data_IF_580250398518
#
_entry.id   IF_580250398518
#
_cell.length_a   1.000
_cell.length_b   1.000
_cell.length_c   1.000
_cell.angle_alpha   90.00
_cell.angle_beta   90.00
_cell.angle_gamma   90.00
#
_symmetry.space_group_name_H-M   'P 1'
#
loop_
_entity.id
_entity.type
_entity.pdbx_description
1 polymer ?
#
# COMPACT_ATOMS: atom_id res chain seq x y z
N UNK A 1 19.87 8.04 8.32
CA UNK A 1 19.02 7.77 9.09
C UNK A 1 18.68 6.60 10.38
N UNK A 2 18.30 7.22 11.38
CA UNK A 2 18.10 5.91 12.27
C UNK A 2 16.47 5.15 11.80
N UNK A 3 16.39 3.92 11.91
CA UNK A 3 15.35 3.56 11.95
C UNK A 3 14.45 2.69 12.92
N UNK A 4 13.79 2.77 13.87
CA UNK A 4 13.32 1.71 14.89
C UNK A 4 11.66 0.72 13.86
N UNK A 5 12.35 -0.24 14.17
CA UNK A 5 11.36 -1.30 13.22
C UNK A 5 10.30 -2.45 14.28
N UNK A 6 8.77 -2.08 13.83
CA UNK A 6 7.65 -3.00 14.60
C UNK A 6 7.14 -4.01 13.85
N UNK A 7 7.57 -4.69 14.14
CA UNK A 7 7.16 -6.13 13.49
C UNK A 7 8.07 -6.66 12.67
N UNK A 8 8.95 -7.54 13.03
CA UNK A 8 10.40 -8.28 12.54
C UNK A 8 9.23 -9.76 11.77
N UNK A 9 8.19 -9.45 10.96
CA UNK A 9 7.69 -10.79 10.06
C UNK A 9 8.69 -10.80 8.78
N UNK A 10 7.74 -11.21 7.82
CA UNK A 10 8.26 -10.91 6.46
C UNK A 10 8.85 -9.72 5.92
N UNK A 11 7.89 -8.91 5.91
CA UNK A 11 7.93 -7.38 5.55
C UNK A 11 9.17 -6.91 6.29
N UNK A 12 9.34 -6.72 7.57
CA UNK A 12 9.66 -6.31 8.84
C UNK A 12 11.61 -6.39 8.71
N UNK A 13 11.87 -8.02 8.44
CA UNK A 13 12.75 -8.54 7.42
C UNK A 13 13.36 -7.92 5.98
N UNK A 14 12.58 -7.56 5.06
CA UNK A 14 13.34 -7.03 4.02
C UNK A 14 13.03 -5.75 4.09
N UNK A 15 12.37 -5.35 5.06
CA UNK A 15 13.26 -3.54 5.50
C UNK A 15 14.06 -3.67 6.01
N UNK A 16 14.54 -4.54 6.99
CA UNK A 16 15.70 -4.68 7.55
C UNK A 16 16.90 -4.62 6.85
N UNK A 17 17.02 -5.90 5.97
CA UNK A 17 18.06 -6.33 5.10
C UNK A 17 17.83 -5.59 4.02
N UNK A 18 16.79 -4.36 3.36
CA UNK A 18 17.21 -3.39 2.77
C UNK A 18 18.14 -1.79 3.42
N UNK A 19 17.75 -1.59 4.61
CA UNK A 19 18.22 -0.92 5.50
C UNK A 19 19.64 -0.93 5.31
N UNK A 20 19.89 -2.19 6.13
CA UNK A 20 21.34 -2.58 6.20
C UNK A 20 22.79 -2.31 4.83
N UNK A 21 22.14 -2.33 3.35
CA UNK A 21 22.41 -2.02 2.42
C UNK A 21 22.34 -0.90 1.48
N UNK A 22 21.78 0.27 2.08
CA UNK A 22 21.48 2.07 2.35
C UNK A 22 22.04 2.60 3.17
N UNK A 23 22.00 3.79 3.39
CA UNK A 23 22.13 4.92 4.39
C UNK A 23 21.28 5.14 5.70
N UNK A 24 20.40 3.93 5.90
CA UNK A 24 20.06 3.87 7.13
C UNK A 24 20.42 2.72 8.18
N UNK A 25 20.27 3.21 9.36
CA UNK A 25 20.45 2.19 10.55
C UNK A 25 19.08 1.24 11.24
N UNK A 26 19.02 0.28 11.53
CA UNK A 26 17.91 -0.30 12.20
C UNK A 26 18.37 -0.48 13.61
N UNK A 27 18.47 0.57 14.38
CA UNK A 27 18.78 1.02 16.06
C UNK A 27 17.50 0.45 16.97
N UNK A 28 16.67 -0.30 16.56
CA UNK A 28 15.10 -0.69 17.36
C UNK A 28 14.44 -1.89 16.78
N UNK A 29 13.87 -2.91 17.26
CA UNK A 29 13.45 -3.91 16.94
C UNK A 29 12.19 -4.33 17.66
N UNK A 30 11.33 -4.55 17.56
CA UNK A 30 10.26 -4.87 18.32
C UNK A 30 9.29 -6.18 17.44
N UNK A 31 8.71 -6.60 18.64
CA UNK A 31 8.26 -8.10 18.18
C UNK A 31 7.43 -8.79 18.82
N UNK A 32 6.87 -9.91 18.77
CA UNK A 32 6.02 -10.55 20.35
C UNK A 32 6.91 -10.80 21.49
N UNK A 33 8.39 -11.00 20.97
CA UNK A 33 9.33 -11.13 22.46
C UNK A 33 9.67 -9.75 23.01
N UNK A 34 9.62 -8.97 22.61
CA UNK A 34 9.78 -7.33 23.07
C UNK A 34 8.63 -6.95 22.53
N UNK A 35 7.55 -6.56 22.60
CA UNK A 35 6.39 -5.59 22.85
C UNK A 35 6.46 -4.30 22.17
N UNK A 36 6.45 -3.61 21.18
CA UNK A 36 6.56 -1.99 21.31
C UNK A 36 5.84 -1.51 22.54
N UNK A 37 4.96 -1.56 22.81
CA UNK A 37 3.35 -1.19 23.72
C UNK A 37 4.07 -1.38 25.17
N UNK A 38 4.77 -2.63 25.37
CA UNK A 38 5.66 -2.48 26.89
C UNK A 38 6.97 -2.11 27.11
N UNK A 39 7.71 -1.47 26.08
CA UNK A 39 8.62 -0.95 25.81
C UNK A 39 8.46 0.87 26.32
N UNK A 40 9.84 1.24 27.31
CA UNK A 40 9.71 2.57 27.24
C UNK A 40 10.20 3.39 26.18
N UNK A 41 10.24 4.59 26.48
CA UNK A 41 10.44 5.25 24.96
C UNK A 41 12.01 5.72 24.82
N UNK A 42 12.79 5.00 25.82
CA UNK A 42 14.19 5.18 25.22
C UNK A 42 14.68 4.10 25.12
N UNK A 43 14.26 3.03 24.67
CA UNK A 43 13.94 1.81 23.67
C UNK A 43 14.03 2.26 22.30
N UNK A 44 13.92 3.05 21.66
CA UNK A 44 13.80 3.68 20.71
C UNK A 44 15.31 4.00 20.24
N UNK A 45 16.17 4.40 20.89
CA UNK A 45 17.55 4.89 20.69
C UNK A 45 17.54 5.61 19.79
N UNK A 46 17.28 6.74 19.92
CA UNK A 46 16.80 7.92 19.06
C UNK A 46 16.64 7.62 17.59
N UNK A 47 15.67 6.69 17.43
CA UNK A 47 14.91 6.50 16.08
C UNK A 47 14.26 7.74 15.44
N UNK A 48 14.87 8.29 14.09
CA UNK A 48 14.03 9.54 13.81
C UNK A 48 12.73 8.62 13.17
N UNK A 49 12.63 7.45 12.57
CA UNK A 49 11.71 7.23 11.68
C UNK A 49 11.13 5.81 12.99
N UNK A 50 10.02 5.58 12.96
CA UNK A 50 9.19 4.18 13.27
C UNK A 50 8.88 3.48 11.88
N UNK A 51 8.94 2.19 11.12
CA UNK A 51 8.20 1.67 10.56
C UNK A 51 7.40 0.12 10.84
N UNK A 52 6.33 0.56 10.98
CA UNK A 52 5.29 -0.76 11.18
C UNK A 52 4.96 -1.63 10.15
N UNK A 53 5.11 -2.82 10.72
CA UNK A 53 4.46 -3.79 9.76
C UNK A 53 4.15 -5.26 10.91
N UNK A 54 3.35 -4.63 11.51
CA UNK A 54 2.58 -5.13 12.53
C UNK A 54 1.46 -5.95 12.24
N UNK A 55 0.41 -6.05 13.72
CA UNK A 55 -0.52 -7.10 13.24
C UNK A 55 -1.75 -5.83 12.99
N UNK A 56 -2.73 -6.10 12.61
CA UNK A 56 -4.32 -5.38 12.85
C UNK A 56 -4.57 -4.91 13.96
N UNK A 57 -4.72 -5.27 14.81
CA UNK A 57 -5.34 -4.94 16.03
C UNK A 57 -4.16 -3.98 16.93
N UNK A 58 -2.77 -4.17 16.73
CA UNK A 58 -2.07 -3.10 17.41
C UNK A 58 -1.46 -1.84 16.59
N UNK A 59 -1.88 -2.09 15.03
CA UNK A 59 -2.08 -0.88 14.21
C UNK A 59 -2.54 0.62 15.10
N UNK A 60 -3.49 0.58 15.73
CA UNK A 60 -4.02 1.79 16.54
C UNK A 60 -3.81 1.96 17.67
N UNK A 61 -2.93 1.15 18.64
CA UNK A 61 -2.48 1.69 20.11
C UNK A 61 -0.87 2.12 19.47
N UNK A 62 -0.14 1.56 18.55
CA UNK A 62 0.89 1.74 18.06
C UNK A 62 1.36 2.92 17.40
N UNK A 63 0.22 3.46 16.83
CA UNK A 63 0.02 4.86 16.43
C UNK A 63 0.18 5.90 17.62
N UNK A 64 -0.92 5.54 18.72
CA UNK A 64 -1.28 6.15 19.41
C UNK A 64 0.24 6.73 20.24
N UNK A 65 0.66 5.77 20.41
CA UNK A 65 2.21 5.40 21.08
C UNK A 65 3.14 6.26 20.19
N UNK A 66 3.28 5.91 18.90
CA UNK A 66 3.77 6.97 18.03
C UNK A 66 3.86 8.58 17.93
N UNK A 67 2.39 9.15 17.97
CA UNK A 67 2.15 10.09 18.19
C UNK A 67 2.44 11.06 19.47
N UNK A 68 2.15 10.26 20.83
CA UNK A 68 2.21 10.78 22.11
C UNK A 68 3.92 10.32 22.24
N UNK A 69 4.40 9.69 22.19
CA UNK A 69 6.66 9.86 21.95
C UNK A 69 6.95 11.12 21.07
N UNK A 70 5.75 11.27 19.91
CA UNK A 70 6.30 12.22 18.71
C UNK A 70 7.60 11.26 18.17
N UNK A 71 7.22 10.53 17.42
CA UNK A 71 8.06 9.58 16.39
C UNK A 71 7.31 9.67 15.16
N UNK A 72 8.01 10.16 14.22
CA UNK A 72 7.04 9.76 12.85
C UNK A 72 7.05 8.43 12.38
N UNK A 73 6.32 7.87 12.05
CA UNK A 73 5.96 6.68 11.84
C UNK A 73 5.04 6.12 10.04
N UNK A 74 5.86 5.39 9.53
CA UNK A 74 5.43 4.69 8.25
C UNK A 74 4.48 3.26 8.65
N UNK A 75 3.01 3.46 8.66
CA UNK A 75 2.57 2.38 8.67
C UNK A 75 1.85 1.20 7.52
N UNK A 76 2.54 0.11 7.83
CA UNK A 76 1.92 -0.98 6.74
C UNK A 76 1.10 -1.50 6.95
N UNK A 77 1.06 -1.38 8.60
CA UNK A 77 -0.26 -2.34 8.94
C UNK A 77 -1.92 -2.23 8.48
N UNK A 78 -1.89 -2.90 7.85
CA UNK A 78 -3.62 -2.45 7.84
C UNK A 78 -4.94 -3.15 8.59
N UNK A 79 -6.31 -2.43 8.12
CA UNK A 79 -7.28 -3.27 8.83
C UNK A 79 -7.75 -2.16 9.68
N UNK A 80 -7.35 -1.03 10.25
CA UNK A 80 -7.42 -0.15 10.70
C UNK A 80 -8.32 1.27 10.38
N UNK A 81 -8.34 1.56 9.01
CA UNK A 81 -8.79 2.31 8.45
C UNK A 81 -10.50 3.28 8.51
N UNK A 82 -11.10 2.38 9.58
CA UNK A 82 -12.28 2.67 10.39
C UNK A 82 -12.03 3.54 11.43
N UNK A 83 -10.69 3.79 11.65
CA UNK A 83 -10.03 4.93 13.12
C UNK A 83 -9.16 5.98 12.20
N UNK A 84 -9.35 6.23 10.78
CA UNK A 84 -8.55 7.26 10.42
C UNK A 84 -8.84 8.74 10.95
N UNK A 85 -10.32 8.99 11.55
CA UNK A 85 -10.50 10.18 11.99
C UNK A 85 -10.01 10.28 13.91
N UNK A 86 -9.63 9.20 14.16
CA UNK A 86 -9.33 8.97 15.25
C UNK A 86 -7.61 9.22 14.95
N UNK A 87 -6.93 8.90 14.51
CA UNK A 87 -5.43 8.98 13.59
C UNK A 87 -5.31 10.63 13.66
N UNK A 88 -6.71 11.03 12.83
CA UNK A 88 -6.25 12.46 12.49
C UNK A 88 -5.74 13.41 13.74
N UNK A 89 -6.87 13.16 14.35
CA UNK A 89 -7.09 13.66 15.83
C UNK A 89 -5.90 13.53 16.36
N UNK A 90 -5.02 12.47 16.50
CA UNK A 90 -3.68 12.20 17.33
C UNK A 90 -2.59 13.13 16.83
N UNK A 91 -3.22 12.82 15.51
CA UNK A 91 -1.59 13.50 14.71
C UNK A 91 -1.86 15.10 14.77
N UNK A 92 -2.79 15.75 14.77
CA UNK A 92 -3.18 17.20 15.17
C UNK A 92 -2.62 17.99 16.62
N UNK A 93 -2.87 16.85 17.88
CA UNK A 93 -3.13 17.03 19.21
C UNK A 93 -1.62 16.76 19.34
N UNK A 94 -0.74 16.14 18.61
CA UNK A 94 0.46 15.84 19.17
C UNK A 94 1.17 16.58 18.06
N UNK A 95 1.10 17.40 17.45
CA UNK A 95 2.03 17.82 15.86
C UNK A 95 2.90 16.45 15.28
N UNK A 96 2.46 14.83 15.09
CA UNK A 96 3.04 14.07 14.79
C UNK A 96 3.12 13.68 13.21
N UNK A 97 4.23 13.17 12.82
CA UNK A 97 4.05 12.93 11.34
C UNK A 97 3.79 10.96 11.34
N UNK A 98 2.48 11.00 10.17
CA UNK A 98 1.90 9.61 10.15
C UNK A 98 1.90 9.54 8.78
N UNK A 99 3.07 8.31 8.07
CA UNK A 99 2.42 7.97 6.46
C UNK A 99 1.63 6.64 6.43
N UNK A 100 0.77 6.41 5.62
CA UNK A 100 -0.01 5.26 5.41
C UNK A 100 0.02 4.52 4.27
N UNK A 101 -0.16 3.65 3.75
CA UNK A 101 -0.79 2.92 2.74
C UNK A 101 -0.94 1.48 3.25
N UNK A 102 -1.49 1.23 2.27
CA UNK A 102 -2.01 -0.66 2.04
C UNK A 102 -1.01 -1.41 1.15
N UNK A 103 -0.19 -0.51 0.57
CA UNK A 103 0.74 -1.17 -0.29
C UNK A 103 2.03 0.15 -0.58
N UNK A 104 3.27 -0.33 -0.25
CA UNK A 104 4.32 0.39 -0.68
C UNK A 104 5.17 0.44 -1.32
N UNK A 105 4.76 -0.52 -2.67
CA UNK A 105 5.11 -0.86 -3.74
C UNK A 105 5.14 0.58 -4.81
N UNK A 106 6.12 1.06 -5.06
CA UNK A 106 6.16 2.29 -5.77
C UNK A 106 5.77 2.00 -6.93
N UNK A 107 6.26 0.33 -7.67
CA UNK A 107 5.39 0.05 -9.11
C UNK A 107 4.00 0.70 -9.07
N UNK A 108 3.05 -0.31 -7.82
CA UNK A 108 1.94 -0.44 -8.19
C UNK A 108 1.44 0.93 -7.76
N UNK A 109 1.92 1.96 -6.83
CA UNK A 109 1.57 3.40 -6.53
C UNK A 109 2.00 3.92 -8.02
N UNK A 110 2.65 3.79 -8.68
CA UNK A 110 3.01 4.48 -10.28
C UNK A 110 2.02 3.88 -11.63
N UNK A 111 1.65 2.59 -10.94
CA UNK A 111 0.68 1.67 -11.95
C UNK A 111 -0.83 2.60 -11.65
N UNK A 112 -1.45 2.44 -10.30
CA UNK A 112 -2.69 3.44 -9.66
C UNK A 112 -2.81 4.77 -10.07
N UNK A 113 -1.69 5.84 -10.50
CA UNK A 113 -1.56 6.86 -10.99
C UNK A 113 -1.47 7.17 -12.36
N UNK A 114 -1.28 6.01 -13.14
CA UNK A 114 -1.23 6.25 -14.67
C UNK A 114 -2.68 5.87 -14.95
N UNK A 115 -2.87 5.14 -14.18
CA UNK A 115 -4.76 3.97 -14.48
C UNK A 115 -5.24 5.54 -13.99
N UNK A 116 -5.38 6.52 -13.17
CA UNK A 116 -6.75 7.57 -13.34
C UNK A 116 -6.60 8.31 -14.53
N UNK A 117 -5.45 8.36 -14.75
CA UNK A 117 -5.05 9.55 -16.16
C UNK A 117 -5.70 8.60 -17.35
N UNK A 118 -5.63 6.96 -17.41
CA UNK A 118 -5.84 6.34 -18.94
C UNK A 118 -7.59 6.34 -18.49
N UNK A 119 -7.87 6.02 -16.62
CA UNK A 119 -9.69 5.66 -17.22
C UNK A 119 -10.28 7.23 -17.78
N UNK A 120 -9.61 8.42 -16.94
CA UNK A 120 -10.13 9.32 -17.75
C UNK A 120 -10.41 9.94 -18.56
N UNK A 121 -9.41 8.93 -19.69
CA UNK A 121 -9.64 8.96 -21.00
C UNK A 121 -10.46 7.88 -22.27
N UNK A 122 -10.33 6.94 -21.14
CA UNK A 122 -11.35 5.48 -21.81
C UNK A 122 -12.63 6.12 -21.61
N UNK A 123 -12.85 6.46 -20.46
CA UNK A 123 -14.60 7.30 -20.41
C UNK A 123 -15.27 7.92 -20.96
N UNK A 124 -14.75 8.67 -22.19
CA UNK A 124 -15.02 9.11 -23.59
C UNK A 124 -14.86 8.29 -25.16
N UNK A 125 -14.43 6.90 -23.84
CA UNK A 125 -14.33 5.77 -25.50
C UNK A 125 -15.21 4.93 -25.04
N UNK A 126 -16.93 4.97 -25.73
CA UNK A 126 -17.73 3.61 -25.19
C UNK A 126 -17.70 2.29 -25.65
N UNK A 127 -17.12 2.22 -26.56
CA UNK A 127 -16.11 1.07 -27.56
C UNK A 127 -15.52 0.41 -26.51
N UNK A 128 -14.53 0.80 -25.01
CA UNK A 128 -13.63 -0.17 -24.52
C UNK A 128 -13.97 -0.88 -23.53
N UNK A 129 -13.91 -1.67 -23.09
CA UNK A 129 -14.30 -2.50 -21.70
C UNK A 129 -13.14 -2.30 -21.06
N UNK A 130 -13.53 -2.50 -19.74
CA UNK A 130 -12.34 -3.04 -19.01
C UNK A 130 -12.63 -4.02 -17.95
N UNK A 131 -11.31 -5.00 -17.59
CA UNK A 131 -11.02 -5.62 -16.70
C UNK A 131 -9.74 -5.45 -16.05
N UNK A 132 -9.61 -6.43 -14.77
CA UNK A 132 -8.58 -6.45 -13.74
C UNK A 132 -7.81 -7.65 -14.31
N UNK A 133 -6.94 -7.92 -14.06
CA UNK A 133 -6.43 -9.80 -13.97
C UNK A 133 -5.12 -10.03 -13.02
N UNK A 134 -4.70 -10.23 -11.64
CA UNK A 134 -4.15 -10.69 -10.88
C UNK A 134 -3.09 -12.17 -11.05
N UNK A 135 -2.19 -12.14 -10.16
CA UNK A 135 -1.36 -13.62 -10.95
C UNK A 135 -0.41 -13.40 -9.33
N UNK A 136 -0.85 -14.20 -8.14
CA UNK A 136 -0.41 -14.72 -6.94
C UNK A 136 0.15 -16.17 -6.55
N UNK A 137 1.52 -15.93 -6.02
CA UNK A 137 1.55 -17.01 -5.15
C UNK A 137 0.29 -18.10 -4.79
N UNK A 138 0.76 -19.84 -4.45
CA UNK A 138 -0.72 -20.08 -3.88
C UNK A 138 -0.52 -20.32 -2.29
N UNK A 139 0.25 -19.48 -1.50
CA UNK A 139 -0.07 -19.39 0.02
C UNK A 139 -0.56 -17.83 0.05
N UNK A 140 -0.94 -17.27 -1.57
CA UNK A 140 -1.82 -16.24 -0.58
C UNK A 140 -3.13 -16.20 -0.39
N UNK A 141 -3.78 -15.63 0.83
CA UNK A 141 -5.11 -16.50 1.32
C UNK A 141 -6.07 -15.59 0.42
N UNK A 142 -6.13 -14.72 0.22
CA UNK A 142 -7.15 -13.73 -0.27
C UNK A 142 -7.05 -13.97 -1.55
N UNK A 143 -8.21 -13.76 -2.60
CA UNK A 143 -8.47 -13.84 -3.79
C UNK A 143 -9.86 -12.91 -4.03
N UNK A 144 -10.03 -11.96 -5.33
CA UNK A 144 -8.64 -11.60 -5.21
C UNK A 144 -8.00 -10.39 -4.42
N UNK A 145 -6.51 -10.14 -4.42
CA UNK A 145 -6.00 -9.51 -3.33
C UNK A 145 -6.47 -7.88 -3.32
N UNK A 146 -6.14 -7.23 -2.68
CA UNK A 146 -6.60 -6.23 -2.11
C UNK A 146 -6.04 -4.71 -3.07
N UNK A 147 -4.86 -5.15 -3.53
CA UNK A 147 -4.43 -4.22 -5.17
C UNK A 147 -5.45 -4.75 -6.21
N UNK A 148 -5.35 -5.52 -6.35
CA UNK A 148 -6.41 -5.81 -7.88
C UNK A 148 -8.37 -5.61 -7.43
N UNK A 149 -8.23 -5.57 -6.33
CA UNK A 149 -10.01 -5.16 -5.74
C UNK A 149 -9.44 -3.50 -5.85
N UNK A 150 -8.83 -2.92 -5.18
CA UNK A 150 -8.62 -1.54 -5.47
C UNK A 150 -8.32 -0.71 -6.74
N UNK A 151 -7.89 -1.50 -7.43
CA UNK A 151 -7.82 -1.30 -9.29
C UNK A 151 -9.11 -1.48 -9.74
N UNK A 152 -9.64 -2.08 -8.99
CA UNK A 152 -11.38 -2.77 -10.31
C UNK A 152 -12.40 -1.17 -9.14
N UNK A 153 -12.24 -1.24 -8.15
CA UNK A 153 -12.82 0.14 -7.73
C UNK A 153 -12.77 1.31 -8.59
N UNK A 154 -10.70 1.70 -8.51
CA UNK A 154 -10.48 2.86 -8.97
C UNK A 154 -11.56 2.95 -10.34
N UNK A 155 -11.02 1.99 -11.44
CA UNK A 155 -12.12 1.96 -12.93
C UNK A 155 -13.27 2.16 -12.88
N UNK A 156 -14.07 1.68 -11.18
CA UNK A 156 -15.34 1.69 -11.02
C UNK A 156 -15.57 3.11 -11.07
N UNK A 157 -14.84 3.67 -10.42
CA UNK A 157 -15.23 5.55 -9.84
C UNK A 157 -14.50 6.58 -11.06
N UNK A 158 -13.96 5.50 -12.02
CA UNK A 158 -13.59 6.52 -13.18
C UNK A 158 -14.16 6.25 -14.59
N UNK A 159 -15.37 5.14 -14.55
CA UNK A 159 -15.75 4.99 -15.75
C UNK A 159 -17.40 5.29 -15.16
N UNK A 160 -18.40 6.16 -16.33
CA UNK A 160 -19.33 6.32 -15.75
C UNK A 160 -20.46 5.60 -16.26
N UNK A 161 -20.14 4.47 -17.37
CA UNK A 161 -20.45 3.02 -17.54
C UNK A 161 -20.54 2.24 -16.32
N UNK A 162 -19.83 1.62 -15.44
CA UNK A 162 -19.17 1.05 -14.43
C UNK A 162 -19.57 1.15 -13.20
N UNK A 163 -20.39 0.42 -12.50
CA UNK A 163 -20.98 0.91 -11.13
C UNK A 163 -20.44 -0.14 -10.00
N UNK A 164 -19.82 -1.69 -10.56
CA UNK A 164 -19.21 -2.90 -9.64
C UNK A 164 -18.14 -3.29 -10.34
N UNK A 165 -17.19 -3.92 -8.87
CA UNK A 165 -16.43 -5.16 -9.36
C UNK A 165 -17.40 -6.51 -9.03
N UNK A 166 -16.87 -7.06 -10.17
CA UNK A 166 -17.41 -8.67 -10.30
C UNK A 166 -15.92 -9.50 -10.31
N UNK A 167 -15.88 -10.09 -8.92
CA UNK A 167 -14.49 -11.11 -8.62
C UNK A 167 -15.01 -12.61 -9.06
N UNK A 168 -16.25 -12.92 -8.66
CA UNK A 168 -16.69 -14.37 -8.98
C UNK A 168 -17.00 -15.09 -10.04
N UNK A 169 -16.52 -15.87 -10.61
CA UNK A 169 -16.64 -16.99 -11.39
C UNK A 169 -17.91 -16.81 -12.51
N UNK A 170 -17.84 -16.07 -13.30
CA UNK A 170 -19.32 -16.04 -14.13
C UNK A 170 -19.70 -17.10 -14.94
N UNK A 171 -20.89 -17.64 -15.14
CA UNK A 171 -21.72 -18.97 -15.50
C UNK A 171 -22.33 -18.70 -16.67
N UNK A 172 -22.74 -17.11 -16.86
CA UNK A 172 -23.79 -16.57 -17.66
C UNK A 172 -22.51 -15.00 -18.71
N UNK A 173 -23.63 -14.53 -19.11
CA UNK A 173 -22.71 -13.22 -19.60
C UNK A 173 -22.29 -12.48 -18.55
N UNK A 174 -21.14 -11.82 -18.34
CA UNK A 174 -21.25 -10.74 -17.86
C UNK A 174 -21.94 -9.56 -17.72
N UNK A 175 -22.43 -8.54 -16.39
CA UNK A 175 -22.83 -7.42 -16.62
C UNK A 175 -22.16 -6.76 -17.52
N UNK A 176 -22.99 -5.92 -18.27
CA UNK A 176 -21.86 -4.47 -18.92
C UNK A 176 -21.46 -3.90 -17.77
N UNK A 177 -21.79 -3.25 -17.13
CA UNK A 177 -21.59 -2.35 -15.79
C UNK A 177 -20.58 -2.60 -15.05
N UNK A 178 -20.33 -3.86 -15.25
CA UNK A 178 -19.39 -4.95 -14.28
C UNK A 178 -17.89 -4.10 -14.65
N UNK A 179 -17.02 -4.35 -13.98
CA UNK A 179 -15.42 -4.03 -14.04
C UNK A 179 -15.39 -6.21 -13.15
N UNK A 180 -14.44 -6.88 -14.42
CA UNK A 180 -14.22 -8.21 -13.92
C UNK A 180 -12.99 -7.88 -13.29
N UNK A 181 -12.63 -8.71 -12.25
CA UNK A 181 -11.46 -8.76 -11.66
C UNK A 181 -11.08 -10.49 -11.41
N UNK A 182 -10.86 -11.16 -12.42
CA UNK A 182 -9.67 -12.09 -12.04
C UNK A 182 -8.86 -12.71 -11.55
N UNK A 183 -8.42 -13.92 -10.81
CA UNK A 183 -7.42 -14.14 -10.00
C UNK A 183 -7.13 -15.60 -10.53
N UNK A 184 -5.54 -15.27 -10.55
CA UNK A 184 -4.69 -16.72 -10.82
C UNK A 184 -3.93 -17.48 -9.84
N UNK A 185 -4.14 -18.35 -8.79
CA UNK A 185 -3.10 -18.68 -8.15
C UNK A 185 -1.61 -19.91 -8.71
N UNK A 186 -0.94 -19.74 -8.53
CA UNK A 186 0.18 -20.32 -9.20
C UNK A 186 1.64 -20.33 -8.69
N UNK A 187 2.24 -21.26 -8.11
CA UNK A 187 3.66 -21.83 -8.06
C UNK A 187 4.34 -20.78 -6.83
N UNK A 188 5.24 -19.68 -7.71
CA UNK A 188 5.75 -18.48 -6.38
C UNK A 188 5.91 -17.18 -7.17
N UNK A 189 4.69 -16.80 -7.86
CA UNK A 189 4.39 -15.13 -8.27
C UNK A 189 4.37 -14.32 -7.03
N UNK A 190 5.29 -13.29 -7.16
CA UNK A 190 4.92 -12.40 -5.72
C UNK A 190 3.64 -11.56 -6.04
N UNK A 191 3.41 -11.23 -6.92
CA UNK A 191 2.13 -10.69 -7.64
C UNK A 191 2.23 -9.68 -9.03
N UNK A 192 1.37 -10.01 -9.53
CA UNK A 192 1.07 -9.57 -10.95
C UNK A 192 -0.36 -9.04 -11.56
N UNK A 193 -0.32 -7.66 -11.42
CA UNK A 193 -1.27 -7.15 -12.10
C UNK A 193 -1.56 -6.36 -13.22
N UNK A 194 -2.67 -6.84 -13.99
CA UNK A 194 -2.95 -6.36 -15.77
C UNK A 194 -4.07 -5.49 -15.49
N UNK A 195 -3.94 -4.50 -15.81
CA UNK A 195 -5.65 -3.61 -16.36
C UNK A 195 -5.51 -3.51 -17.38
N UNK A 196 -6.45 -3.57 -17.90
CA UNK A 196 -6.77 -3.25 -19.74
C UNK A 196 -8.24 -2.72 -19.78
N UNK A 197 -7.89 -2.39 -20.96
CA UNK A 197 -9.14 -1.83 -22.25
C UNK A 197 -9.08 -2.28 -23.19
N UNK A 198 -10.23 -3.21 -23.73
CA UNK A 198 -10.14 -3.65 -24.85
C UNK A 198 -11.38 -3.70 -25.73
N UNK A 199 -11.38 -3.38 -26.96
CA UNK A 199 -12.03 -2.64 -28.10
C UNK A 199 -12.12 -3.53 -29.15
N UNK A 200 -13.64 -3.65 -30.08
CA UNK A 200 -13.23 -4.45 -31.37
C UNK A 200 -11.68 -3.85 -32.25
N UNK A 201 -10.84 -2.76 -31.91
CA UNK A 201 -9.86 -2.56 -32.78
C UNK A 201 -8.52 -2.98 -32.48
N UNK A 202 -7.98 -2.89 -30.59
CA UNK A 202 -6.93 -2.93 -30.02
C UNK A 202 -7.28 -3.23 -28.78
N UNK A 203 -6.07 -3.51 -27.95
CA UNK A 203 -6.26 -3.48 -26.30
C UNK A 203 -5.46 -2.45 -25.78
N UNK A 204 -5.74 -1.75 -24.83
CA UNK A 204 -4.35 -1.11 -24.06
C UNK A 204 -4.40 -2.15 -22.82
N UNK A 205 -3.18 -1.72 -22.09
CA UNK A 205 -2.79 -2.55 -20.93
C UNK A 205 -1.87 -2.40 -20.40
N UNK A 206 -2.31 -1.72 -18.58
CA UNK A 206 -1.19 -1.61 -17.79
C UNK A 206 -0.66 -2.83 -17.16
N UNK A 207 0.69 -2.99 -17.22
CA UNK A 207 0.94 -4.07 -16.58
C UNK A 207 2.46 -3.92 -15.00
N UNK A 208 1.92 -4.36 -13.85
CA UNK A 208 3.01 -4.03 -12.49
C UNK A 208 3.07 -5.74 -12.69
N UNK A 209 4.41 -6.25 -12.50
CA UNK A 209 4.91 -7.20 -11.81
C UNK A 209 6.02 -7.19 -10.95
N UNK A 210 5.62 -7.19 -9.63
CA UNK A 210 6.65 -7.67 -8.47
C UNK A 210 7.53 -9.12 -8.93
N UNK A 211 8.87 -8.64 -8.70
CA UNK A 211 10.09 -9.78 -8.67
C UNK A 211 10.19 -10.02 -7.43
N UNK A 212 10.19 -9.49 -6.27
CA UNK A 212 9.99 -9.89 -4.91
C UNK A 212 9.60 -8.88 -3.61
N UNK A 213 9.51 -9.35 -2.71
CA UNK A 213 9.15 -8.19 -1.48
C UNK A 213 10.75 -6.96 -1.54
N UNK A 214 11.38 -6.90 -1.84
CA UNK A 214 12.58 -5.89 -1.61
C UNK A 214 11.79 -4.79 -2.19
N UNK A 215 10.59 -4.77 -3.19
CA UNK A 215 10.24 -3.22 -4.00
C UNK A 215 9.35 -2.72 -2.88
N UNK A 216 8.85 -3.66 -1.78
CA UNK A 216 7.74 -2.37 -0.88
C UNK A 216 8.65 -1.97 0.26
N UNK A 217 10.12 -2.51 0.61
CA UNK A 217 10.72 -2.39 1.74
C UNK A 217 11.72 -1.06 1.13
N UNK A 218 12.02 -0.43 -0.40
CA UNK A 218 12.27 0.41 -1.04
C UNK A 218 11.15 1.33 -0.80
N UNK A 219 9.91 1.26 -0.82
CA UNK A 219 8.80 2.08 -1.05
C UNK A 219 8.73 2.71 0.46
N UNK A 220 8.82 1.73 1.60
CA UNK A 220 8.41 2.27 2.81
C UNK A 220 9.86 2.98 3.28
N UNK A 221 10.75 2.30 2.97
CA UNK A 221 12.23 3.44 3.43
C UNK A 221 12.21 5.21 2.63
N UNK A 222 11.77 4.71 1.64
CA UNK A 222 11.59 5.91 0.63
C UNK A 222 10.23 6.77 1.28
N UNK A 223 9.54 6.42 1.57
CA UNK A 223 8.34 6.97 2.68
C UNK A 223 9.07 7.75 4.28
N UNK A 224 9.80 6.79 4.74
CA UNK A 224 10.44 7.32 5.74
C UNK A 224 11.24 8.26 5.67
N UNK A 225 12.27 8.37 4.31
CA UNK A 225 12.93 9.43 4.47
C UNK A 225 12.27 10.59 4.40
N UNK A 226 11.25 10.55 3.36
CA UNK A 226 9.98 11.64 2.70
C UNK A 226 9.28 12.46 4.27
N UNK A 227 8.88 11.33 4.77
CA UNK A 227 8.22 11.38 5.99
C UNK A 227 9.36 12.41 7.15
N UNK A 228 10.41 11.98 7.52
CA UNK A 228 11.39 12.58 8.08
C UNK A 228 11.04 14.27 8.19
N UNK A 229 10.78 14.69 9.57
CA UNK A 229 10.92 16.07 9.65
C UNK A 229 9.59 16.92 9.01
N UNK A 230 8.23 16.05 9.02
CA UNK A 230 7.29 16.38 8.60
C UNK A 230 6.34 16.41 9.46
N UNK A 231 5.20 17.28 9.95
CA UNK A 231 3.84 16.78 10.31
C UNK A 231 2.67 16.57 9.54
N UNK A 232 1.67 15.69 9.91
CA UNK A 232 0.65 15.19 9.33
C UNK A 232 0.00 14.16 9.05
N UNK A 233 -1.21 13.74 8.29
CA UNK A 233 -1.04 12.41 7.99
C UNK A 233 -1.19 12.36 6.41
N UNK A 234 -0.23 11.64 6.49
CA UNK A 234 -0.06 11.20 4.68
C UNK A 234 -0.35 9.58 4.42
N UNK A 235 -0.37 9.73 2.94
CA UNK A 235 -0.39 8.71 2.22
C UNK A 235 0.78 8.47 1.50
N UNK A 236 0.56 7.45 0.45
CA UNK A 236 1.70 7.43 -0.73
C UNK A 236 1.82 7.91 -1.45
N UNK A 237 0.61 8.70 -2.24
CA UNK A 237 -0.02 9.34 -3.08
C UNK A 237 0.77 10.93 -2.45
N UNK A 238 0.75 11.02 -1.42
CA UNK A 238 1.47 12.52 -1.14
C UNK A 238 2.99 12.17 -1.76
N UNK A 239 3.56 11.57 -0.88
CA UNK A 239 5.11 11.51 -1.50
C UNK A 239 5.03 11.11 -3.33
N UNK A 240 4.56 10.78 -3.93
CA UNK A 240 4.30 10.69 -5.63
C UNK A 240 4.17 11.93 -6.02
N UNK A 241 3.10 12.95 -5.32
CA UNK A 241 2.83 14.66 -5.56
C UNK A 241 3.95 15.38 -5.24
N UNK A 242 4.78 15.21 -4.08
CA UNK A 242 5.80 15.73 -4.06
C UNK A 242 7.20 15.58 -4.70
N UNK A 243 7.36 14.05 -5.46
CA UNK A 243 7.81 14.17 -6.37
C UNK A 243 7.86 14.96 -7.85
N UNK A 244 6.34 14.91 -8.29
CA UNK A 244 6.17 15.29 -9.68
C UNK A 244 6.30 16.70 -9.56
N UNK A 245 5.80 17.96 -8.44
CA UNK A 245 6.29 18.97 -8.43
C UNK A 245 7.62 19.35 -7.92
N UNK A 246 8.82 18.41 -7.57
CA UNK A 246 10.12 18.71 -7.52
C UNK A 246 10.87 18.48 -8.48
#
# INVERSE_FOLDING_TARGET
MKLALVGTGQMGRAVAEEADTGPHTVVSRFDSDRPFLDAPQSALHDADVAIDFSLPDLARPHLRRCCEWNVPVVMGTTGWYDALDEVHALVQQHDAGVLYAPNFSIGVAVLSRTLDHVTSLMDELDEYDAFVQELHHTKKADSPSGTAQMLGEQIVDGLERKDHVESETQHQRIDPSAVHVSSTRTGTAFGEHTVGFDSPFDRVALRHRAKNRRGFAVGALRAAEWLHGRTGLYTLDDVLDDWLDG
#
